data_IF_127629794493
#
_entry.id   IF_127629794493
#
_cell.length_a   1.000
_cell.length_b   1.000
_cell.length_c   1.000
_cell.angle_alpha   90.00
_cell.angle_beta   90.00
_cell.angle_gamma   90.00
#
_symmetry.space_group_name_H-M   'P 1'
#
loop_
_entity.id
_entity.type
_entity.pdbx_description
1 polymer ?
#
# COMPACT_ATOMS: atom_id res chain seq x y z
N UNK A 1 6.81 -1.02 -6.54
CA UNK A 1 6.09 -1.97 -7.12
C UNK A 1 6.87 -4.02 -7.38
N UNK A 2 7.34 -3.70 -8.40
CA UNK A 2 7.65 -5.41 -8.88
C UNK A 2 9.21 -5.62 -8.19
N UNK A 3 10.23 -4.98 -7.94
CA UNK A 3 11.31 -5.04 -6.95
C UNK A 3 10.97 -5.40 -5.36
N UNK A 4 9.51 -4.70 -4.97
CA UNK A 4 9.36 -4.54 -3.70
C UNK A 4 8.39 -6.01 -3.28
N UNK A 5 7.94 -6.75 -4.16
CA UNK A 5 7.16 -7.96 -4.38
C UNK A 5 8.38 -9.19 -4.15
N UNK A 6 9.82 -8.97 -5.18
CA UNK A 6 10.61 -9.76 -4.98
C UNK A 6 11.42 -9.97 -3.77
N UNK A 7 11.30 -8.92 -3.30
CA UNK A 7 12.22 -8.38 -1.70
C UNK A 7 10.95 -9.16 -0.68
N UNK A 8 9.39 -9.03 -0.80
CA UNK A 8 8.67 -9.40 -0.20
C UNK A 8 8.45 -10.72 0.12
N UNK A 9 8.48 -11.48 -1.40
CA UNK A 9 8.60 -13.12 -1.70
C UNK A 9 9.38 -13.93 -1.02
N UNK A 10 11.19 -12.50 -1.03
CA UNK A 10 12.33 -13.64 -0.37
C UNK A 10 12.72 -13.37 1.04
N UNK A 11 11.61 -12.96 1.54
CA UNK A 11 11.42 -12.80 3.27
C UNK A 11 10.86 -13.49 3.31
N UNK A 12 9.49 -13.75 2.80
CA UNK A 12 8.83 -14.80 2.93
C UNK A 12 9.05 -16.35 3.01
N UNK A 13 9.80 -16.50 1.89
CA UNK A 13 10.84 -17.79 1.55
C UNK A 13 11.79 -17.85 2.62
N UNK A 14 12.76 -16.65 2.99
CA UNK A 14 13.75 -16.86 4.20
C UNK A 14 12.98 -17.25 5.57
N UNK A 15 11.59 -16.53 6.07
CA UNK A 15 10.66 -16.65 6.95
C UNK A 15 10.14 -18.33 6.93
N UNK A 16 9.67 -18.97 5.72
CA UNK A 16 9.46 -20.43 5.71
C UNK A 16 11.14 -21.06 5.75
N UNK A 17 11.56 -21.29 5.38
CA UNK A 17 13.34 -21.65 5.71
C UNK A 17 13.43 -22.08 7.27
N UNK A 18 13.38 -20.65 8.17
CA UNK A 18 13.96 -20.51 9.22
C UNK A 18 12.66 -21.45 9.86
N UNK A 19 11.08 -21.12 9.52
CA UNK A 19 9.79 -21.93 10.24
C UNK A 19 10.22 -23.57 10.25
N UNK A 20 10.60 -24.23 8.93
CA UNK A 20 11.00 -25.73 8.45
C UNK A 20 12.11 -26.01 9.34
N UNK A 21 13.12 -24.91 10.09
CA UNK A 21 14.45 -25.42 10.94
C UNK A 21 14.00 -25.62 12.24
N UNK A 22 13.08 -24.50 12.75
CA UNK A 22 12.32 -24.05 13.70
C UNK A 22 11.25 -25.78 14.43
N UNK A 23 10.60 -25.94 13.11
CA UNK A 23 9.99 -26.97 12.95
C UNK A 23 10.38 -28.67 13.17
N UNK A 24 12.15 -28.82 12.28
CA UNK A 24 12.84 -29.59 12.30
C UNK A 24 13.33 -29.79 13.91
N UNK A 25 14.03 -28.92 14.49
CA UNK A 25 14.10 -28.86 15.88
C UNK A 25 13.08 -29.29 17.08
N UNK A 26 12.02 -29.09 16.44
CA UNK A 26 10.97 -29.37 17.70
C UNK A 26 10.35 -30.80 16.80
N UNK A 27 10.81 -31.61 16.58
CA UNK A 27 10.78 -32.52 15.61
C UNK A 27 11.42 -33.89 16.59
N UNK A 28 12.80 -33.41 16.71
CA UNK A 28 13.18 -34.71 17.91
C UNK A 28 12.79 -34.52 19.10
N UNK A 29 11.32 -33.78 19.39
CA UNK A 29 10.99 -34.16 20.98
C UNK A 29 10.37 -34.78 21.75
N UNK A 30 10.57 -36.31 20.83
CA UNK A 30 9.93 -37.13 21.35
C UNK A 30 10.89 -37.77 22.76
N UNK A 31 12.37 -37.42 22.38
CA UNK A 31 12.96 -37.91 23.87
C UNK A 31 13.28 -36.68 24.81
N UNK A 32 12.47 -35.72 25.00
CA UNK A 32 12.80 -34.89 26.36
C UNK A 32 12.16 -34.97 27.35
N UNK A 33 11.12 -36.05 27.31
CA UNK A 33 9.63 -36.28 28.52
C UNK A 33 11.01 -37.28 29.42
N UNK A 34 11.50 -38.31 29.07
CA UNK A 34 12.29 -38.95 29.62
C UNK A 34 13.71 -38.38 30.26
N UNK A 35 14.12 -37.65 29.74
CA UNK A 35 15.27 -36.98 30.33
C UNK A 35 15.02 -35.97 31.53
N UNK A 36 13.62 -35.32 31.16
CA UNK A 36 12.74 -34.60 32.49
C UNK A 36 12.47 -35.35 33.48
N UNK A 37 12.04 -36.59 33.13
CA UNK A 37 12.03 -37.20 34.43
C UNK A 37 12.69 -38.26 34.93
N UNK A 38 13.76 -38.84 34.55
CA UNK A 38 14.90 -39.09 34.90
C UNK A 38 15.89 -37.82 35.56
N UNK A 39 15.88 -36.68 35.48
CA UNK A 39 16.26 -35.92 36.15
C UNK A 39 15.79 -35.16 37.45
N UNK A 40 13.97 -35.24 37.61
CA UNK A 40 13.05 -35.12 38.66
C UNK A 40 13.51 -36.07 40.04
N UNK A 41 13.60 -37.14 38.91
CA UNK A 41 13.65 -38.93 39.95
C UNK A 41 14.96 -38.53 40.74
N UNK A 42 16.57 -38.19 40.12
CA UNK A 42 17.37 -38.27 40.50
C UNK A 42 17.23 -37.02 41.77
N UNK A 43 16.60 -35.95 41.29
CA UNK A 43 16.89 -35.10 42.69
C UNK A 43 15.84 -35.36 43.69
N UNK A 44 14.68 -36.11 43.54
CA UNK A 44 13.57 -36.40 44.84
C UNK A 44 15.11 -37.41 45.37
N UNK A 45 15.47 -38.56 44.82
CA UNK A 45 16.16 -39.58 45.25
C UNK A 45 17.27 -38.91 45.99
N UNK A 46 18.10 -37.89 45.72
CA UNK A 46 19.04 -37.30 46.42
C UNK A 46 18.80 -36.26 47.67
N UNK A 47 17.72 -35.71 47.71
CA UNK A 47 16.76 -35.00 48.71
C UNK A 47 15.91 -35.79 50.01
N UNK A 48 15.73 -36.82 49.17
CA UNK A 48 15.06 -38.17 50.27
C UNK A 48 16.15 -38.60 51.24
N UNK A 49 17.76 -39.11 50.32
CA UNK A 49 19.05 -39.66 51.29
C UNK A 49 19.32 -38.50 51.99
N UNK A 50 19.67 -37.01 51.70
CA UNK A 50 19.77 -36.06 52.77
C UNK A 50 18.87 -35.60 53.70
N UNK A 51 18.10 -35.95 53.36
CA UNK A 51 16.76 -36.03 54.82
C UNK A 51 16.47 -37.33 55.66
N UNK A 52 17.16 -38.44 55.20
CA UNK A 52 17.23 -39.35 56.12
C UNK A 52 18.85 -39.71 56.54
N UNK A 53 19.55 -39.14 55.88
CA UNK A 53 21.30 -38.58 56.58
C UNK A 53 20.76 -37.35 57.98
N UNK A 54 19.50 -36.56 57.54
CA UNK A 54 20.00 -35.70 59.04
C UNK A 54 18.85 -36.24 59.75
N UNK A 55 18.08 -37.05 59.71
CA UNK A 55 17.27 -37.68 60.84
C UNK A 55 18.23 -38.83 61.63
N UNK A 56 19.25 -39.55 61.17
CA UNK A 56 20.00 -40.52 61.32
C UNK A 56 20.93 -39.50 62.53
N UNK A 57 21.48 -38.21 61.96
CA UNK A 57 22.65 -37.71 62.62
C UNK A 57 21.69 -36.95 63.64
N UNK A 58 20.12 -36.69 64.25
CA UNK A 58 19.42 -36.24 65.00
C UNK A 58 19.25 -37.50 66.24
N UNK A 59 18.98 -38.25 65.59
CA UNK A 59 18.54 -39.26 66.34
C UNK A 59 19.83 -39.42 66.95
N UNK A 60 20.96 -39.98 66.64
CA UNK A 60 22.42 -39.88 66.59
C UNK A 60 23.13 -39.25 68.29
N UNK A 61 22.81 -38.02 68.00
CA UNK A 61 22.55 -36.79 69.26
C UNK A 61 21.58 -37.02 69.67
N UNK A 62 20.32 -37.39 69.92
CA UNK A 62 19.58 -38.01 70.89
C UNK A 62 19.92 -39.08 72.16
N UNK A 63 20.38 -39.95 71.52
CA UNK A 63 20.52 -41.27 71.99
C UNK A 63 21.68 -41.06 73.41
N UNK A 64 22.80 -40.49 73.10
CA UNK A 64 23.78 -40.10 73.94
C UNK A 64 23.37 -38.65 75.30
N UNK A 65 21.66 -38.81 75.39
CA UNK A 65 21.60 -37.69 76.62
C UNK A 65 21.09 -39.17 78.13
N UNK A 66 21.47 -40.40 77.98
CA UNK A 66 21.08 -41.57 79.16
C UNK A 66 22.26 -41.55 80.53
N UNK A 67 21.72 -41.07 81.21
CA UNK A 67 21.67 -40.95 82.48
C UNK A 67 23.60 -41.88 83.24
N UNK A 68 24.10 -41.35 84.32
CA UNK A 68 25.43 -41.99 84.68
C UNK A 68 25.49 -43.37 85.46
N UNK A 69 25.85 -44.20 84.40
CA UNK A 69 25.92 -45.89 85.18
C UNK A 69 27.35 -45.65 85.98
N UNK A 70 27.03 -46.61 86.74
CA UNK A 70 27.95 -46.45 88.30
C UNK A 70 29.33 -47.45 88.02
N UNK A 71 30.14 -46.94 87.47
CA UNK A 71 31.44 -47.77 87.43
C UNK A 71 32.21 -47.67 88.43
N UNK A 72 33.21 -48.74 89.02
CA UNK A 72 34.03 -49.05 90.28
C UNK A 72 35.40 -49.16 89.83
N UNK A 73 36.04 -48.46 90.22
CA UNK A 73 37.85 -48.63 90.67
C UNK A 73 38.36 -49.62 89.68
N UNK A 74 39.54 -48.80 89.50
CA UNK A 74 40.93 -49.52 89.17
C UNK A 74 41.97 -48.06 89.01
N UNK A 75 43.09 -48.17 90.39
CA UNK A 75 44.02 -47.03 90.63
C UNK A 75 44.67 -47.20 88.77
N UNK A 76 45.96 -46.12 89.34
CA UNK A 76 46.86 -45.42 89.94
C UNK A 76 47.66 -44.00 88.91
N UNK A 77 48.35 -43.08 89.85
CA UNK A 77 49.38 -42.49 89.34
C UNK A 77 49.33 -41.30 88.50
N UNK A 78 48.89 -40.26 88.97
CA UNK A 78 50.15 -38.98 88.76
C UNK A 78 50.17 -38.55 87.26
N UNK A 79 50.39 -37.67 86.90
CA UNK A 79 50.47 -36.14 86.46
C UNK A 79 50.63 -34.91 86.65
N UNK A 80 51.14 -34.11 86.95
CA UNK A 80 50.86 -32.59 87.67
C UNK A 80 49.97 -31.73 86.96
N UNK A 81 48.80 -31.73 87.16
CA UNK A 81 48.03 -30.53 87.11
C UNK A 81 47.51 -29.84 88.43
N UNK A 82 48.24 -28.39 87.92
CA UNK A 82 48.33 -27.34 88.91
C UNK A 82 46.82 -26.80 88.86
N UNK A 83 45.83 -27.61 90.35
CA UNK A 83 44.54 -27.02 89.88
C UNK A 83 44.33 -25.86 90.05
N UNK A 84 43.38 -25.43 88.35
CA UNK A 84 42.55 -24.08 88.37
C UNK A 84 42.72 -23.35 89.81
N UNK A 85 42.80 -22.52 90.00
CA UNK A 85 42.31 -21.17 91.29
C UNK A 85 40.58 -20.98 90.95
N UNK A 86 39.76 -21.59 91.87
CA UNK A 86 38.60 -21.67 91.78
C UNK A 86 38.13 -20.37 91.05
N UNK A 87 38.62 -19.28 91.31
CA UNK A 87 38.20 -17.85 89.84
C UNK A 87 38.59 -18.19 88.58
N UNK A 88 39.51 -18.81 88.45
CA UNK A 88 39.88 -19.22 87.05
C UNK A 88 38.80 -20.16 86.43
N UNK A 89 38.07 -21.06 87.30
CA UNK A 89 36.90 -21.82 86.63
C UNK A 89 35.79 -21.52 86.93
N UNK A 90 35.41 -20.22 87.38
CA UNK A 90 34.12 -19.38 87.32
C UNK A 90 34.53 -18.40 86.05
N UNK A 91 35.47 -17.75 86.14
CA UNK A 91 35.88 -17.14 84.65
C UNK A 91 36.07 -17.62 83.63
N UNK A 92 36.05 -18.77 82.72
CA UNK A 92 35.97 -19.97 82.04
C UNK A 92 34.29 -20.17 82.04
N UNK A 93 34.27 -20.55 83.31
CA UNK A 93 32.30 -20.84 82.84
C UNK A 93 31.39 -19.45 82.35
N UNK A 94 31.90 -18.05 82.81
CA UNK A 94 31.21 -17.27 82.70
C UNK A 94 31.16 -16.86 81.08
N UNK A 95 32.68 -17.69 80.70
CA UNK A 95 33.03 -17.12 79.12
C UNK A 95 32.22 -18.19 78.36
N UNK A 96 32.03 -19.43 78.74
CA UNK A 96 31.57 -20.58 77.64
C UNK A 96 29.82 -19.79 78.21
N UNK A 97 29.07 -19.80 79.31
CA UNK A 97 27.81 -19.39 79.34
C UNK A 97 27.48 -18.10 78.05
N UNK A 98 28.29 -17.02 77.92
CA UNK A 98 28.19 -15.79 77.24
C UNK A 98 28.82 -16.47 75.71
N UNK A 99 29.20 -17.15 75.17
CA UNK A 99 29.97 -17.64 73.87
C UNK A 99 28.64 -18.81 73.48
N UNK A 100 28.14 -19.59 74.96
CA UNK A 100 27.04 -20.19 74.06
C UNK A 100 25.50 -19.16 74.12
N UNK A 101 25.44 -18.09 75.33
CA UNK A 101 24.00 -16.81 74.71
C UNK A 101 24.35 -16.15 73.34
N UNK A 102 25.58 -16.00 73.29
CA UNK A 102 26.00 -15.57 71.81
C UNK A 102 25.42 -16.42 70.37
N UNK A 103 25.79 -17.28 70.69
CA UNK A 103 25.66 -18.56 69.45
C UNK A 103 23.99 -18.69 69.53
N UNK A 104 23.52 -18.91 70.65
CA UNK A 104 22.07 -18.70 70.54
C UNK A 104 21.01 -17.71 69.73
N UNK A 105 21.73 -16.21 70.45
CA UNK A 105 21.19 -15.07 69.36
C UNK A 105 21.62 -15.60 67.91
N UNK A 106 23.09 -15.97 67.62
CA UNK A 106 23.43 -16.18 66.32
C UNK A 106 21.89 -16.95 65.48
N UNK A 107 21.64 -18.33 66.36
CA UNK A 107 21.03 -19.39 65.55
C UNK A 107 19.62 -18.69 65.45
N UNK A 108 19.30 -17.60 66.55
CA UNK A 108 17.84 -16.94 66.67
C UNK A 108 17.26 -16.32 65.41
N UNK A 109 18.97 -15.39 65.51
CA UNK A 109 18.59 -14.22 63.94
C UNK A 109 18.52 -15.46 62.73
N UNK A 110 19.53 -16.60 62.40
CA UNK A 110 19.62 -17.12 61.01
C UNK A 110 18.63 -18.24 61.21
N UNK A 111 17.20 -18.41 61.57
CA UNK A 111 16.47 -18.81 61.91
C UNK A 111 14.86 -17.73 61.50
N UNK A 112 15.11 -16.54 62.23
CA UNK A 112 14.26 -15.58 61.46
C UNK A 112 14.91 -15.61 60.42
N UNK A 113 16.07 -15.06 59.62
CA UNK A 113 16.47 -15.44 58.86
C UNK A 113 15.30 -16.17 57.28
N UNK A 114 16.06 -17.39 57.88
CA UNK A 114 15.19 -18.76 57.17
C UNK A 114 13.34 -18.67 57.05
N UNK A 115 12.80 -18.24 57.99
CA UNK A 115 11.51 -17.89 58.14
C UNK A 115 10.94 -16.72 57.20
N UNK A 116 11.41 -16.00 57.27
CA UNK A 116 11.72 -14.72 56.27
C UNK A 116 11.44 -15.30 54.99
N UNK A 117 12.76 -15.65 54.52
CA UNK A 117 12.79 -16.09 53.33
C UNK A 117 11.62 -17.03 52.79
N UNK A 118 11.50 -18.03 53.63
CA UNK A 118 10.58 -19.42 53.34
C UNK A 118 9.40 -18.46 52.84
N UNK A 119 8.37 -17.63 53.45
CA UNK A 119 7.27 -16.72 53.67
C UNK A 119 7.44 -16.11 52.12
N UNK A 120 8.64 -15.24 51.99
CA UNK A 120 8.74 -14.70 50.24
C UNK A 120 8.79 -15.41 49.22
N UNK A 121 9.22 -17.04 49.52
CA UNK A 121 8.85 -18.06 48.36
C UNK A 121 7.79 -18.38 48.14
N UNK A 122 6.79 -18.56 49.65
CA UNK A 122 5.21 -18.97 49.41
C UNK A 122 4.87 -18.11 48.85
N UNK A 123 5.07 -16.89 49.02
CA UNK A 123 4.26 -15.45 48.26
C UNK A 123 4.84 -15.62 46.90
N UNK A 124 6.10 -15.77 46.21
CA UNK A 124 6.30 -15.96 44.62
C UNK A 124 5.60 -17.05 43.92
N UNK A 125 5.18 -18.22 44.69
CA UNK A 125 4.86 -19.31 44.29
C UNK A 125 3.35 -19.33 44.33
N UNK A 126 2.81 -18.46 45.37
CA UNK A 126 1.30 -17.73 45.36
C UNK A 126 1.12 -17.18 43.85
N UNK A 127 1.79 -16.15 43.68
CA UNK A 127 2.16 -15.47 42.60
C UNK A 127 1.69 -16.48 41.59
N UNK A 128 3.07 -17.32 41.32
CA UNK A 128 3.15 -17.68 40.17
C UNK A 128 1.72 -18.68 39.83
N UNK A 129 0.89 -19.24 40.74
CA UNK A 129 -0.38 -19.99 40.55
C UNK A 129 -1.56 -19.27 40.05
N UNK A 130 -1.24 -18.04 40.63
CA UNK A 130 -2.33 -16.73 40.33
C UNK A 130 -2.20 -16.75 38.47
N UNK A 131 -0.88 -16.47 38.14
CA UNK A 131 -0.79 -16.40 36.89
C UNK A 131 -0.96 -17.66 35.77
N UNK A 132 -0.43 -18.83 36.25
CA UNK A 132 -0.61 -19.79 36.19
C UNK A 132 -2.57 -20.00 35.44
N UNK A 133 -2.69 -19.51 36.36
CA UNK A 133 -4.73 -20.05 36.57
C UNK A 133 -5.39 -18.62 35.30
N UNK A 134 -4.18 -17.85 36.06
CA UNK A 134 -4.82 -16.79 34.19
C UNK A 134 -4.47 -17.18 32.83
N UNK A 135 -3.66 -17.46 32.63
CA UNK A 135 -3.16 -18.43 31.31
C UNK A 135 -4.26 -18.87 30.79
N UNK A 136 -4.33 -20.13 31.92
CA UNK A 136 -5.05 -21.08 31.83
C UNK A 136 -6.91 -20.70 31.10
N UNK A 137 -7.44 -20.05 31.70
CA UNK A 137 -8.76 -19.28 31.70
C UNK A 137 -8.65 -18.62 30.30
N UNK A 138 -7.35 -17.91 29.87
CA UNK A 138 -7.25 -16.86 28.62
C UNK A 138 -7.11 -18.09 27.21
N UNK A 139 -6.56 -19.24 27.54
CA UNK A 139 -6.16 -20.54 26.79
C UNK A 139 -7.75 -20.90 26.41
N UNK A 140 -8.66 -20.86 27.34
CA UNK A 140 -10.27 -21.57 27.00
C UNK A 140 -10.60 -20.86 26.60
N UNK A 141 -10.97 -19.19 26.72
CA UNK A 141 -11.46 -18.17 25.89
C UNK A 141 -10.74 -18.22 24.33
N UNK A 142 -9.79 -18.38 23.79
CA UNK A 142 -8.98 -18.26 22.91
C UNK A 142 -9.40 -19.74 22.15
N UNK A 143 -9.74 -21.16 22.79
CA UNK A 143 -9.68 -22.00 22.37
C UNK A 143 -11.42 -22.23 21.81
N UNK A 144 -12.58 -21.44 22.93
CA UNK A 144 -13.86 -21.27 22.59
C UNK A 144 -14.35 -19.92 21.50
N UNK A 145 -13.52 -19.20 21.54
CA UNK A 145 -13.33 -18.26 20.39
C UNK A 145 -13.08 -18.55 19.20
N UNK A 146 -11.92 -19.75 19.25
CA UNK A 146 -11.43 -20.52 18.38
C UNK A 146 -12.60 -21.45 17.57
N UNK A 147 -13.24 -22.23 18.04
CA UNK A 147 -14.08 -23.19 17.90
C UNK A 147 -15.62 -22.77 17.31
N UNK A 148 -15.93 -20.91 17.88
CA UNK A 148 -16.87 -20.68 17.43
C UNK A 148 -16.46 -20.11 16.14
N UNK A 149 -15.93 -19.37 15.94
CA UNK A 149 -15.14 -18.89 14.39
C UNK A 149 -15.23 -19.94 13.55
N UNK A 150 -14.59 -21.05 13.67
CA UNK A 150 -14.61 -22.69 12.73
C UNK A 150 -16.08 -22.93 12.66
N UNK A 151 -16.73 -22.44 13.44
CA UNK A 151 -18.66 -22.76 13.34
C UNK A 151 -19.03 -21.85 12.37
N UNK A 152 -18.90 -20.73 12.54
CA UNK A 152 -19.29 -19.73 11.36
C UNK A 152 -18.50 -19.39 10.26
N UNK A 153 -17.13 -20.16 10.03
CA UNK A 153 -17.04 -20.62 8.88
C UNK A 153 -17.28 -21.75 7.85
N UNK A 154 -17.57 -22.70 8.95
CA UNK A 154 -18.46 -23.75 7.88
C UNK A 154 -19.94 -23.59 7.62
N UNK A 155 -20.55 -22.98 8.82
CA UNK A 155 -21.67 -21.97 8.19
C UNK A 155 -21.57 -20.95 7.61
N UNK A 156 -20.83 -20.41 7.19
CA UNK A 156 -20.88 -18.95 5.59
C UNK A 156 -21.91 -19.51 4.61
N UNK A 157 -22.70 -18.68 4.87
CA UNK A 157 -24.00 -19.06 3.69
C UNK A 157 -23.35 -18.01 2.31
N UNK A 158 -22.41 -18.12 1.97
CA UNK A 158 -22.11 -17.74 0.28
C UNK A 158 -21.17 -18.56 -0.28
N UNK A 159 -20.73 -19.48 -0.20
CA UNK A 159 -19.66 -20.14 -1.15
C UNK A 159 -20.47 -20.55 -2.38
N UNK A 160 -21.63 -21.08 -2.54
CA UNK A 160 -22.57 -21.44 -3.44
C UNK A 160 -23.23 -20.14 -4.19
N UNK A 161 -23.57 -18.93 -3.27
CA UNK A 161 -24.26 -17.61 -3.61
C UNK A 161 -23.35 -16.94 -4.82
N UNK A 162 -22.37 -16.72 -4.33
CA UNK A 162 -21.18 -16.19 -5.00
C UNK A 162 -20.73 -17.19 -5.72
N UNK A 163 -20.59 -18.57 -6.38
CA UNK A 163 -20.01 -19.37 -7.19
C UNK A 163 -21.35 -18.86 -8.28
N UNK A 164 -22.69 -18.69 -8.28
CA UNK A 164 -23.80 -18.51 -8.94
C UNK A 164 -23.87 -17.06 -9.36
N UNK A 165 -23.55 -16.45 -8.29
CA UNK A 165 -23.32 -14.96 -9.16
C UNK A 165 -22.20 -14.67 -10.03
N UNK A 166 -21.15 -15.36 -9.76
CA UNK A 166 -19.87 -15.76 -10.42
C UNK A 166 -20.08 -16.49 -11.98
N UNK A 167 -20.96 -17.71 -12.06
CA UNK A 167 -21.48 -17.68 -13.60
C UNK A 167 -22.41 -17.06 -13.85
N UNK A 168 -23.43 -16.37 -12.92
CA UNK A 168 -24.19 -15.39 -13.57
C UNK A 168 -23.28 -14.59 -14.78
N UNK A 169 -22.21 -13.86 -13.90
CA UNK A 169 -21.92 -12.41 -14.41
C UNK A 169 -20.83 -13.14 -15.85
N UNK A 170 -20.01 -14.71 -15.56
CA UNK A 170 -19.36 -15.42 -16.61
C UNK A 170 -20.44 -15.23 -17.99
N UNK A 171 -21.85 -15.69 -17.80
CA UNK A 171 -22.68 -15.57 -18.90
C UNK A 171 -22.77 -14.39 -19.30
N UNK A 172 -23.04 -13.51 -19.06
CA UNK A 172 -22.98 -11.95 -19.12
C UNK A 172 -22.03 -11.86 -20.23
N UNK A 173 -21.12 -11.98 -19.67
CA UNK A 173 -19.73 -11.56 -20.48
C UNK A 173 -19.60 -11.92 -21.82
N UNK A 174 -20.15 -13.94 -21.34
CA UNK A 174 -19.92 -14.51 -22.98
C UNK A 174 -21.06 -14.16 -24.14
N UNK A 175 -22.19 -13.51 -23.40
CA UNK A 175 -23.47 -12.93 -24.41
C UNK A 175 -23.10 -11.46 -24.71
N UNK A 176 -22.26 -11.05 -23.96
CA UNK A 176 -21.95 -9.59 -24.39
C UNK A 176 -20.51 -9.51 -25.40
N UNK A 177 -19.53 -10.70 -25.50
CA UNK A 177 -18.73 -11.03 -26.67
C UNK A 177 -19.56 -10.99 -27.87
N UNK A 178 -20.49 -12.45 -27.42
CA UNK A 178 -20.81 -13.21 -28.87
C UNK A 178 -21.84 -12.20 -29.83
N UNK A 179 -22.71 -10.96 -28.87
CA UNK A 179 -23.33 -9.56 -29.49
C UNK A 179 -22.07 -9.03 -30.24
N UNK A 180 -20.69 -8.31 -29.60
CA UNK A 180 -19.89 -7.81 -30.29
C UNK A 180 -19.13 -8.53 -31.32
N UNK A 181 -19.00 -9.50 -31.56
CA UNK A 181 -18.64 -10.84 -32.32
C UNK A 181 -19.40 -10.40 -33.64
N UNK A 182 -20.70 -10.37 -33.07
CA UNK A 182 -21.92 -10.33 -34.59
C UNK A 182 -21.81 -9.32 -34.94
N UNK A 183 -21.72 -8.22 -34.37
CA UNK A 183 -21.80 -6.92 -34.65
C UNK A 183 -20.85 -6.37 -35.82
N UNK A 184 -19.65 -7.13 -35.39
CA UNK A 184 -18.35 -6.74 -35.86
C UNK A 184 -18.62 -7.20 -37.65
N UNK A 185 -18.99 -8.72 -37.25
CA UNK A 185 -18.75 -9.83 -38.24
C UNK A 185 -19.72 -8.84 -39.84
N UNK A 186 -21.68 -8.53 -39.00
CA UNK A 186 -22.46 -7.75 -39.93
C UNK A 186 -21.66 -6.58 -40.55
N UNK A 187 -21.04 -5.73 -39.98
CA UNK A 187 -20.14 -4.96 -39.95
C UNK A 187 -18.92 -4.57 -41.21
N UNK A 188 -17.99 -5.60 -41.18
CA UNK A 188 -17.68 -6.28 -42.05
C UNK A 188 -18.31 -6.52 -43.48
N UNK A 189 -18.93 -7.20 -43.39
CA UNK A 189 -19.89 -7.40 -44.30
C UNK A 189 -20.45 -6.36 -44.97
N UNK A 190 -21.25 -5.34 -44.41
CA UNK A 190 -21.27 -3.98 -45.07
C UNK A 190 -20.90 -3.32 -45.65
N UNK A 191 -19.83 -3.36 -45.24
CA UNK A 191 -18.14 -2.76 -45.77
C UNK A 191 -17.70 -3.11 -46.94
N UNK A 192 -18.11 -4.31 -47.08
CA UNK A 192 -17.30 -4.98 -48.29
C UNK A 192 -18.29 -5.10 -48.94
N UNK A 193 -19.59 -5.14 -48.98
CA UNK A 193 -20.21 -5.10 -49.88
C UNK A 193 -20.27 -3.61 -50.38
N UNK A 194 -20.50 -3.04 -49.52
CA UNK A 194 -20.55 -1.49 -50.05
C UNK A 194 -19.00 -0.79 -50.49
N UNK A 195 -17.62 -1.48 -50.20
CA UNK A 195 -16.58 -1.29 -51.36
C UNK A 195 -16.60 -2.09 -53.11
N UNK A 196 -17.13 -3.42 -52.59
CA UNK A 196 -17.47 -4.37 -54.15
C UNK A 196 -18.73 -3.50 -54.81
N UNK A 197 -20.11 -2.55 -54.26
CA UNK A 197 -20.48 -1.80 -55.02
C UNK A 197 -19.92 -0.89 -55.98
N UNK A 198 -19.55 -0.06 -55.40
CA UNK A 198 -18.24 1.02 -55.24
C UNK A 198 -17.11 0.92 -56.22
N UNK A 199 -16.61 -0.51 -56.11
CA UNK A 199 -15.81 -0.85 -57.49
C UNK A 199 -17.05 -1.19 -58.64
N UNK A 200 -17.55 -1.47 -58.84
CA UNK A 200 -18.35 -2.11 -59.83
C UNK A 200 -18.94 -0.91 -60.41
N UNK A 201 -18.93 0.18 -59.64
CA UNK A 201 -19.84 1.01 -60.27
C UNK A 201 -18.63 2.06 -60.78
N UNK A 202 -17.37 2.23 -60.12
CA UNK A 202 -16.12 2.38 -61.01
C UNK A 202 -15.72 1.87 -62.39
N UNK A 203 -15.48 0.80 -62.55
CA UNK A 203 -15.87 -0.36 -63.45
C UNK A 203 -16.19 -0.02 -64.72
N UNK A 204 -17.92 -0.08 -64.53
CA UNK A 204 -18.75 0.96 -64.98
C UNK A 204 -18.27 2.38 -65.80
N UNK A 205 -18.05 2.72 -64.82
CA UNK A 205 -17.74 4.66 -65.21
C UNK A 205 -16.41 4.38 -66.17
N UNK A 206 -15.67 3.73 -65.97
CA UNK A 206 -14.22 3.55 -67.01
C UNK A 206 -14.67 3.02 -67.89
N UNK A 207 -15.71 2.16 -68.11
CA UNK A 207 -15.96 1.51 -69.43
C UNK A 207 -16.81 2.40 -70.24
N UNK A 208 -17.29 3.72 -69.51
CA UNK A 208 -18.36 4.08 -70.24
C UNK A 208 -17.04 5.33 -70.98
N UNK A 209 -16.67 6.14 -70.03
CA UNK A 209 -15.48 7.06 -70.20
C UNK A 209 -14.56 6.27 -71.40
N UNK A 210 -14.15 4.79 -71.83
CA UNK A 210 -13.70 4.35 -72.70
C UNK A 210 -14.13 4.19 -74.02
N UNK A 211 -15.65 3.91 -73.36
CA UNK A 211 -16.68 4.29 -75.10
C UNK A 211 -16.55 5.42 -75.84
N UNK A 212 -17.07 6.48 -75.14
CA UNK A 212 -16.92 8.08 -75.22
C UNK A 212 -15.79 8.34 -75.64
N UNK A 213 -14.53 8.04 -75.48
CA UNK A 213 -13.71 8.32 -75.90
C UNK A 213 -13.08 7.41 -77.38
N UNK A 214 -13.36 6.12 -77.36
CA UNK A 214 -13.48 5.47 -79.09
C UNK A 214 -14.42 6.02 -79.91
N UNK A 215 -16.13 6.88 -79.68
CA UNK A 215 -16.87 7.10 -80.21
C UNK A 215 -16.38 8.81 -80.64
N UNK A 216 -15.49 9.33 -79.68
CA UNK A 216 -15.33 10.42 -80.27
C UNK A 216 -13.99 10.46 -81.22
N UNK A 217 -13.17 9.40 -80.83
CA UNK A 217 -12.01 9.27 -81.61
C UNK A 217 -12.44 8.77 -83.14
N UNK A 218 -13.53 7.80 -83.12
CA UNK A 218 -14.51 7.68 -85.09
C UNK A 218 -15.33 8.74 -85.06
N UNK A 219 -15.25 9.63 -84.36
CA UNK A 219 -16.26 10.68 -85.03
C UNK A 219 -15.13 11.65 -85.57
N UNK A 220 -14.13 12.33 -84.74
CA UNK A 220 -12.75 13.02 -85.07
C UNK A 220 -12.60 12.26 -86.49
N UNK A 221 -12.39 11.43 -86.61
CA UNK A 221 -11.80 10.81 -87.80
C UNK A 221 -12.54 10.83 -89.33
N UNK A 222 -14.48 10.80 -88.35
CA UNK A 222 -15.49 10.75 -89.82
C UNK A 222 -15.29 12.07 -90.33
N UNK A 223 -15.07 13.47 -89.39
CA UNK A 223 -14.95 14.69 -88.97
C UNK A 223 -13.89 15.09 -90.44
N UNK A 224 -12.94 14.44 -90.36
CA UNK A 224 -11.60 14.73 -90.94
C UNK A 224 -11.92 14.15 -92.31
N UNK A 225 -12.30 12.82 -92.49
CA UNK A 225 -12.45 12.06 -93.73
C UNK A 225 -13.43 13.12 -94.60
N UNK A 226 -14.72 13.86 -94.21
CA UNK A 226 -15.36 14.52 -94.54
C UNK A 226 -15.15 16.20 -95.50
N UNK A 227 -13.89 16.52 -93.74
CA UNK A 227 -13.21 17.50 -94.54
C UNK A 227 -11.75 17.95 -95.76
N UNK A 228 -11.57 16.43 -95.51
CA UNK A 228 -10.74 15.95 -96.70
C UNK A 228 -11.14 15.66 -98.00
N UNK A 229 -12.66 15.12 -97.91
CA UNK A 229 -13.46 15.35 -99.34
C UNK A 229 -14.04 16.38 -99.38
N UNK A 230 -14.11 17.37 -98.76
CA UNK A 230 -14.60 18.71 -98.90
C UNK A 230 -13.53 19.05 -99.68
N UNK A 231 -12.11 19.20 -99.30
CA UNK A 231 -11.05 19.92 -99.58
C UNK A 231 -10.76 19.50 -101.01
N UNK A 232 -10.96 17.97 -101.35
CA UNK A 232 -10.77 17.54 -102.33
C UNK A 232 -11.95 18.39 -103.50
N UNK A 233 -13.17 18.08 -103.49
CA UNK A 233 -14.03 18.84 -104.30
C UNK A 233 -14.17 20.16 -104.33
N UNK A 234 -13.71 20.88 -103.05
CA UNK A 234 -13.13 22.85 -103.03
C UNK A 234 -11.89 23.18 -103.98
N UNK A 235 -11.06 22.03 -104.55
CA UNK A 235 -9.55 22.31 -104.92
C UNK A 235 -10.25 22.29 -106.88
N UNK A 236 -11.31 22.31 -107.17
CA UNK A 236 -11.83 22.72 -108.40
C UNK A 236 -12.07 24.59 -107.88
N UNK A 237 -11.49 25.46 -108.83
CA UNK A 237 -12.02 26.67 -109.04
C UNK A 237 -11.97 28.30 -107.65
N UNK A 238 -10.86 28.22 -107.48
CA UNK A 238 -11.17 29.86 -107.19
C UNK A 238 -11.16 31.39 -108.74
N UNK A 239 -11.50 32.75 -108.05
CA UNK A 239 -11.41 33.12 -106.58
C UNK A 239 -12.41 34.31 -106.09
N UNK A 240 -12.06 35.32 -105.94
CA UNK A 240 -12.66 35.66 -104.22
C UNK A 240 -13.48 36.65 -104.29
N UNK A 241 -14.20 36.56 -103.31
CA UNK A 241 -15.37 37.72 -102.70
C UNK A 241 -15.46 38.13 -101.28
N UNK A 242 -15.64 39.49 -100.84
CA UNK A 242 -15.56 39.45 -99.32
C UNK A 242 -16.79 39.40 -98.75
N UNK A 243 -16.51 39.63 -97.42
CA UNK A 243 -17.93 39.80 -96.05
C UNK A 243 -18.36 38.55 -95.45
N UNK A 244 -18.50 38.49 -94.22
CA UNK A 244 -18.29 39.15 -92.89
C UNK A 244 -18.04 38.32 -91.50
N UNK A 245 -17.48 39.19 -90.92
CA UNK A 245 -17.83 38.33 -89.23
C UNK A 245 -18.87 39.21 -88.43
N UNK A 246 -19.33 38.09 -87.56
CA UNK A 246 -19.63 38.41 -86.57
C UNK A 246 -19.09 37.82 -85.33
N UNK A 247 -18.57 38.87 -84.68
CA UNK A 247 -17.93 38.13 -82.88
C UNK A 247 -19.03 37.41 -81.99
N UNK A 248 -18.67 36.61 -81.60
CA UNK A 248 -19.43 35.95 -80.28
C UNK A 248 -18.66 35.15 -79.85
N UNK A 249 -16.73 35.68 -79.42
CA UNK A 249 -16.34 35.19 -78.67
C UNK A 249 -16.26 35.75 -77.06
N UNK A 250 -17.06 34.96 -76.46
CA UNK A 250 -17.57 34.96 -75.16
C UNK A 250 -16.01 34.67 -73.92
N UNK A 251 -15.36 35.87 -73.93
CA UNK A 251 -13.87 35.22 -72.99
C UNK A 251 -14.15 34.50 -71.43
N UNK A 252 -13.85 33.22 -71.12
CA UNK A 252 -14.21 32.88 -70.03
C UNK A 252 -13.79 33.40 -69.02
N UNK A 253 -12.59 33.76 -69.00
CA UNK A 253 -11.84 34.66 -67.54
C UNK A 253 -12.50 35.48 -67.26
N UNK A 254 -13.56 36.05 -67.14
CA UNK A 254 -13.68 37.18 -66.14
C UNK A 254 -15.08 36.52 -64.96
N UNK A 255 -15.92 35.06 -65.58
CA UNK A 255 -16.48 34.78 -64.77
C UNK A 255 -16.02 33.44 -63.86
N UNK A 256 -14.56 33.34 -63.78
CA UNK A 256 -13.36 32.55 -63.01
C UNK A 256 -13.05 33.81 -62.07
N UNK A 257 -12.73 34.72 -62.74
CA UNK A 257 -12.10 36.06 -61.33
C UNK A 257 -12.95 36.32 -60.61
N UNK A 258 -14.66 36.49 -60.93
CA UNK A 258 -15.50 36.81 -60.13
C UNK A 258 -15.46 36.04 -59.05
N UNK A 259 -15.47 34.56 -59.60
CA UNK A 259 -15.86 33.53 -58.41
C UNK A 259 -15.11 33.73 -57.46
N UNK A 260 -13.94 33.91 -58.08
CA UNK A 260 -12.39 34.04 -57.07
C UNK A 260 -12.50 34.78 -55.87
N UNK A 261 -12.92 36.49 -56.48
CA UNK A 261 -13.14 37.14 -55.43
C UNK A 261 -14.26 37.35 -54.41
N UNK A 262 -15.47 36.56 -55.14
CA UNK A 262 -16.53 36.13 -53.92
C UNK A 262 -15.77 35.22 -52.93
N UNK A 263 -15.54 33.93 -53.16
CA UNK A 263 -14.50 32.77 -52.48
C UNK A 263 -13.25 33.42 -51.56
N UNK A 264 -12.71 34.52 -51.73
CA UNK A 264 -12.00 35.60 -50.89
C UNK A 264 -12.48 36.68 -50.16
N UNK A 265 -13.85 37.53 -50.71
CA UNK A 265 -14.82 37.81 -49.55
C UNK A 265 -15.36 36.75 -48.20
N UNK A 266 -15.52 35.72 -49.11
CA UNK A 266 -15.95 34.25 -47.61
C UNK A 266 -15.11 34.52 -47.04
N UNK A 267 -13.76 34.06 -47.42
CA UNK A 267 -12.90 33.72 -46.43
C UNK A 267 -12.68 34.85 -45.76
N UNK A 268 -12.57 36.13 -46.16
CA UNK A 268 -12.35 37.48 -45.28
C UNK A 268 -13.48 37.57 -44.35
N UNK A 269 -14.48 36.71 -44.86
CA UNK A 269 -15.92 36.63 -43.55
C UNK A 269 -15.68 35.68 -42.55
N UNK A 270 -15.50 34.92 -43.01
CA UNK A 270 -15.23 33.49 -42.10
C UNK A 270 -14.01 33.86 -41.14
N UNK A 271 -12.53 34.37 -41.37
CA UNK A 271 -11.57 34.83 -40.74
C UNK A 271 -11.90 36.01 -39.40
N UNK A 272 -12.91 36.65 -40.30
CA UNK A 272 -13.38 37.57 -39.18
C UNK A 272 -14.18 36.90 -37.56
N UNK A 273 -15.26 35.99 -38.46
CA UNK A 273 -16.02 34.81 -37.79
C UNK A 273 -14.83 34.43 -36.73
N UNK A 274 -14.06 33.46 -37.26
CA UNK A 274 -13.22 33.02 -36.26
C UNK A 274 -12.58 34.15 -34.96
N UNK A 275 -11.85 35.49 -35.69
CA UNK A 275 -11.41 36.74 -35.07
C UNK A 275 -12.42 36.51 -33.29
N UNK A 276 -14.04 36.88 -33.97
CA UNK A 276 -15.04 37.34 -33.12
C UNK A 276 -15.27 36.16 -31.92
N UNK A 277 -15.10 35.21 -32.21
CA UNK A 277 -15.56 33.72 -31.20
C UNK A 277 -14.16 33.00 -30.17
N UNK A 278 -13.11 33.43 -31.06
CA UNK A 278 -11.55 33.75 -30.44
C UNK A 278 -11.79 34.72 -29.48
N UNK A 279 -12.14 35.72 -29.48
CA UNK A 279 -12.13 37.47 -28.70
C UNK A 279 -13.62 36.41 -27.26
N UNK A 280 -14.40 36.01 -27.68
CA UNK A 280 -15.59 35.80 -27.24
C UNK A 280 -14.80 34.73 -26.04
N UNK A 281 -14.52 33.70 -26.57
CA UNK A 281 -13.70 32.64 -26.16
C UNK A 281 -12.77 33.09 -25.04
N UNK A 282 -12.23 34.01 -25.12
CA UNK A 282 -11.19 35.10 -24.22
C UNK A 282 -11.59 35.51 -22.96
N UNK A 283 -12.66 36.25 -23.59
CA UNK A 283 -13.74 37.16 -22.68
C UNK A 283 -13.87 36.08 -21.73
N UNK A 284 -15.12 34.98 -22.23
CA UNK A 284 -15.48 34.23 -21.49
C UNK A 284 -14.71 32.88 -20.13
N UNK A 285 -13.47 33.25 -20.63
CA UNK A 285 -12.20 32.58 -20.14
C UNK A 285 -11.74 33.70 -19.04
N UNK A 286 -11.77 34.57 -19.19
CA UNK A 286 -11.24 35.90 -18.33
C UNK A 286 -12.43 36.49 -17.28
N UNK A 287 -13.81 35.94 -17.54
CA UNK A 287 -14.89 36.27 -16.56
C UNK A 287 -14.53 35.03 -15.68
N UNK A 288 -14.22 33.49 -16.35
CA UNK A 288 -14.16 32.57 -15.62
C UNK A 288 -13.30 32.64 -14.31
N UNK A 289 -11.89 33.48 -15.09
CA UNK A 289 -10.49 33.29 -13.80
C UNK A 289 -11.55 34.59 -13.16
N UNK A 290 -12.10 35.24 -13.06
CA UNK A 290 -12.66 36.58 -12.27
C UNK A 290 -13.49 35.96 -11.33
N UNK A 291 -14.53 34.97 -11.27
CA UNK A 291 -15.28 33.98 -10.63
C UNK A 291 -14.62 33.32 -9.31
N UNK A 292 -13.97 32.49 -10.27
CA UNK A 292 -12.82 31.55 -9.34
C UNK A 292 -11.36 32.72 -8.12
N UNK A 293 -11.29 33.79 -8.88
CA UNK A 293 -10.88 34.73 -7.52
C UNK A 293 -11.60 34.74 -6.53
N UNK A 294 -12.78 35.99 -7.13
CA UNK A 294 -13.63 36.02 -6.15
C UNK A 294 -14.40 35.16 -4.93
N UNK A 295 -14.30 33.76 -5.99
CA UNK A 295 -14.61 32.70 -4.79
C UNK A 295 -13.67 32.20 -3.85
N UNK A 296 -12.45 32.53 -4.42
CA UNK A 296 -11.05 32.47 -3.46
C UNK A 296 -11.24 33.18 -2.31
N UNK A 297 -11.29 34.67 -2.77
CA UNK A 297 -11.11 35.86 -2.06
C UNK A 297 -11.75 35.98 -0.87
N UNK A 298 -13.64 34.99 -1.24
CA UNK A 298 -14.31 34.99 -0.02
C UNK A 298 -14.25 33.99 0.86
N UNK A 299 -13.14 32.78 0.35
CA UNK A 299 -12.78 31.91 1.29
C UNK A 299 -11.74 32.14 2.34
N UNK A 300 -10.76 33.22 2.04
CA UNK A 300 -9.69 33.82 2.46
C UNK A 300 -10.16 34.98 3.67
N UNK A 301 -11.49 35.71 2.88
CA UNK A 301 -12.39 36.79 4.01
C UNK A 301 -13.04 35.62 5.30
N UNK A 302 -13.16 34.25 5.01
CA UNK A 302 -13.60 33.44 6.05
C UNK A 302 -12.54 33.27 7.29
N UNK A 303 -11.32 33.54 7.15
CA UNK A 303 -10.16 32.84 7.78
C UNK A 303 -9.66 33.98 8.23
N UNK A 304 -9.98 35.22 9.18
CA UNK A 304 -9.69 36.28 10.25
C UNK A 304 -8.21 35.87 10.38
N UNK A 305 -7.64 36.66 10.63
CA UNK A 305 -6.07 36.48 11.28
C UNK A 305 -5.84 36.09 12.42
N UNK A 306 -5.26 35.40 13.15
CA UNK A 306 -4.77 34.88 14.40
C UNK A 306 -3.81 35.53 14.66
N UNK A 307 -4.30 35.92 15.86
CA UNK A 307 -3.10 37.31 16.40
C UNK A 307 -1.64 36.69 17.09
N UNK A 308 -0.64 36.29 16.41
CA UNK A 308 0.51 36.37 17.10
C UNK A 308 0.35 37.03 18.32
N UNK A 309 0.95 36.44 19.77
CA UNK A 309 1.99 37.16 20.30
C UNK A 309 2.80 36.31 21.93
N UNK A 310 3.72 36.30 21.04
CA UNK A 310 5.67 36.80 21.51
C UNK A 310 5.74 35.90 22.87
N UNK A 311 6.23 35.01 22.58
CA UNK A 311 7.53 35.35 23.69
C UNK A 311 8.49 36.14 23.79
N UNK A 312 8.09 36.98 25.37
CA UNK A 312 9.23 37.86 25.54
C UNK A 312 9.43 37.84 27.23
N UNK A 313 10.65 37.71 27.82
CA UNK A 313 11.24 37.66 29.11
C UNK A 313 11.25 38.97 29.56
N UNK A 314 10.72 39.57 30.87
CA UNK A 314 11.07 40.33 31.09
C UNK A 314 11.21 40.17 33.08
N UNK A 315 12.01 40.36 34.18
CA UNK A 315 12.03 40.23 35.14
C UNK A 315 11.39 41.37 35.81
N UNK A 316 10.46 41.38 37.06
CA UNK A 316 10.72 42.32 38.40
C UNK A 316 10.40 41.29 39.77
N UNK A 317 11.10 41.40 40.43
CA UNK A 317 11.08 41.22 41.91
C UNK A 317 10.62 41.75 43.15
N UNK A 318 10.12 40.98 43.74
CA UNK A 318 9.36 41.21 45.12
C UNK A 318 8.87 39.71 45.83
N UNK A 319 10.05 39.35 46.64
CA UNK A 319 10.41 39.34 48.72
C UNK A 319 9.13 39.42 49.03
N UNK A 320 8.67 39.09 50.13
CA UNK A 320 9.50 38.30 51.19
C UNK A 320 8.32 37.15 51.13
N UNK A 321 8.29 36.11 52.22
CA UNK A 321 9.19 36.01 53.42
C UNK A 321 8.62 34.27 53.42
N UNK A 322 9.02 33.94 54.42
CA UNK A 322 8.89 32.05 55.30
C UNK A 322 7.61 32.50 56.49
N UNK A 323 7.22 31.52 56.63
CA UNK A 323 7.24 29.98 57.56
C UNK A 323 6.82 28.96 57.42
N UNK A 324 6.77 27.97 58.33
CA UNK A 324 7.36 26.45 58.11
C UNK A 324 6.16 25.75 59.36
N UNK A 325 5.39 25.34 58.85
CA UNK A 325 4.45 24.20 59.83
C UNK A 325 4.08 23.02 59.02
N UNK A 326 4.36 22.22 59.13
CA UNK A 326 3.88 20.91 58.92
C UNK A 326 2.50 20.39 59.45
N UNK A 327 1.73 20.61 58.90
CA UNK A 327 0.13 19.91 59.33
C UNK A 327 -0.15 19.00 58.30
N UNK A 328 -0.19 17.62 59.15
CA UNK A 328 -0.92 16.53 58.56
C UNK A 328 -2.74 16.98 58.87
N UNK A 329 -3.35 16.06 57.71
CA UNK A 329 -4.72 15.72 57.93
C UNK A 329 -5.81 16.60 57.55
N UNK A 330 -6.73 16.22 56.83
CA UNK A 330 -8.06 16.77 56.34
C UNK A 330 -8.13 16.33 54.72
N UNK A 331 -8.55 15.83 53.94
CA UNK A 331 -9.34 14.92 53.21
C UNK A 331 -10.90 15.40 53.20
N UNK A 332 -11.10 16.85 53.37
CA UNK A 332 -12.19 17.53 53.39
C UNK A 332 -12.36 19.19 52.42
N UNK A 333 -12.48 18.42 51.29
CA UNK A 333 -12.26 19.46 50.17
C UNK A 333 -14.36 19.08 49.16
N UNK A 334 -15.16 19.52 49.82
CA UNK A 334 -16.22 19.85 49.02
C UNK A 334 -16.24 20.32 47.30
N UNK A 335 -15.59 21.20 47.30
CA UNK A 335 -14.56 21.98 46.41
C UNK A 335 -13.88 20.86 45.40
N UNK A 336 -13.18 19.80 46.02
CA UNK A 336 -12.58 19.32 44.88
C UNK A 336 -12.91 17.94 44.51
N UNK A 337 -13.82 17.42 45.04
CA UNK A 337 -15.47 17.06 44.26
C UNK A 337 -16.09 17.27 43.33
N UNK A 338 -16.47 18.67 43.61
CA UNK A 338 -17.16 19.21 42.55
C UNK A 338 -16.39 19.63 41.45
N UNK A 339 -14.64 20.41 41.57
CA UNK A 339 -14.08 20.25 40.12
C UNK A 339 -13.74 18.74 39.76
N UNK A 340 -13.64 17.74 40.66
CA UNK A 340 -13.58 16.30 40.02
C UNK A 340 -14.46 16.14 38.97
N UNK A 341 -16.13 16.61 39.38
CA UNK A 341 -16.95 16.10 38.36
C UNK A 341 -17.37 17.17 37.30
N UNK A 342 -16.63 18.31 37.64
CA UNK A 342 -16.62 19.25 36.44
C UNK A 342 -15.36 18.93 35.03
N UNK A 343 -14.59 18.34 36.17
CA UNK A 343 -13.51 18.10 35.19
C UNK A 343 -13.97 16.34 33.98
N UNK A 344 -14.84 15.62 34.75
CA UNK A 344 -15.30 14.37 34.37
C UNK A 344 -16.41 15.08 33.55
N UNK A 345 -16.58 15.98 33.30
CA UNK A 345 -18.07 16.36 32.56
C UNK A 345 -17.15 16.83 31.26
N UNK A 346 -16.29 17.95 30.93
CA UNK A 346 -15.58 18.50 30.19
C UNK A 346 -14.80 17.31 29.93
N UNK A 347 -14.15 16.06 30.23
CA UNK A 347 -13.28 15.01 29.31
C UNK A 347 -15.08 14.55 28.77
N UNK A 348 -15.70 14.27 28.89
CA UNK A 348 -17.10 13.56 28.37
C UNK A 348 -17.60 14.69 27.28
N UNK A 349 -17.53 15.79 27.34
CA UNK A 349 -18.09 16.68 26.49
C UNK A 349 -16.64 16.92 24.92
N UNK A 350 -15.46 16.69 25.61
CA UNK A 350 -14.19 16.86 24.82
C UNK A 350 -14.58 15.28 23.66
N UNK A 351 -14.95 14.51 24.48
CA UNK A 351 -14.63 12.84 24.43
C UNK A 351 -15.78 13.32 22.93
N UNK A 352 -16.98 13.29 23.36
CA UNK A 352 -18.11 13.43 21.92
C UNK A 352 -17.42 14.68 21.09
N UNK A 353 -17.22 15.64 21.44
CA UNK A 353 -16.58 16.29 20.37
C UNK A 353 -15.22 15.94 19.22
N UNK A 354 -14.43 14.82 20.24
CA UNK A 354 -13.49 14.55 19.05
C UNK A 354 -14.42 13.30 18.29
N UNK A 355 -15.37 12.42 18.89
CA UNK A 355 -16.21 11.35 18.45
C UNK A 355 -16.83 12.28 16.79
N UNK A 356 -17.08 13.38 16.82
CA UNK A 356 -17.86 14.38 15.83
C UNK A 356 -16.95 14.35 14.72
N UNK A 357 -15.76 15.09 14.81
CA UNK A 357 -14.69 15.20 14.46
C UNK A 357 -14.14 13.54 13.75
N UNK A 358 -13.94 12.92 14.29
CA UNK A 358 -13.61 11.68 13.63
C UNK A 358 -14.89 11.10 12.90
N UNK A 359 -15.73 11.65 12.96
CA UNK A 359 -16.94 11.00 12.30
C UNK A 359 -16.89 12.23 10.78
N UNK A 360 -16.81 13.27 11.00
CA UNK A 360 -16.56 14.25 9.70
C UNK A 360 -15.47 14.37 8.92
N UNK A 361 -13.99 14.15 9.89
CA UNK A 361 -12.91 13.13 8.99
C UNK A 361 -13.28 11.91 7.99
N UNK A 362 -13.68 11.20 8.92
CA UNK A 362 -14.24 9.65 7.86
C UNK A 362 -15.22 10.08 6.71
N UNK A 363 -16.45 11.17 6.61
CA UNK A 363 -17.25 11.77 5.80
C UNK A 363 -15.78 12.52 4.41
N UNK A 364 -15.26 13.05 4.75
CA UNK A 364 -14.77 14.12 4.12
C UNK A 364 -13.33 13.01 3.45
N UNK A 365 -13.28 11.50 4.00
CA UNK A 365 -12.18 11.02 3.49
C UNK A 365 -12.99 9.87 2.75
N UNK A 366 -13.72 9.86 2.74
CA UNK A 366 -15.30 8.96 1.86
C UNK A 366 -15.29 10.15 0.76
N UNK A 367 -15.66 11.36 1.14
CA UNK A 367 -15.72 12.28 -0.11
C UNK A 367 -14.02 12.75 -1.01
N UNK A 368 -13.45 12.56 -0.36
CA UNK A 368 -11.76 12.46 -1.20
C UNK A 368 -12.00 11.33 -1.84
N UNK A 369 -12.11 10.05 -1.76
CA UNK A 369 -12.44 8.77 -2.09
C UNK A 369 -13.09 8.77 -3.48
N UNK A 370 -13.93 9.26 -3.15
CA UNK A 370 -14.92 9.53 -4.05
C UNK A 370 -14.67 10.15 -5.56
N UNK A 371 -14.30 11.24 -4.95
CA UNK A 371 -13.75 12.54 -6.09
C UNK A 371 -12.52 12.10 -6.47
N UNK A 372 -11.76 10.76 -5.78
CA UNK A 372 -10.51 10.75 -6.42
C UNK A 372 -10.85 9.80 -7.58
N UNK A 373 -12.27 8.65 -6.77
CA UNK A 373 -12.80 7.63 -8.07
C UNK A 373 -13.62 8.47 -9.43
N UNK A 374 -13.95 9.51 -9.12
CA UNK A 374 -14.55 10.76 -10.58
C UNK A 374 -13.37 11.34 -11.05
N UNK A 375 -12.09 11.25 -10.61
CA UNK A 375 -11.19 12.24 -10.74
C UNK A 375 -9.95 11.49 -11.75
N UNK A 376 -9.78 9.83 -11.64
CA UNK A 376 -8.77 8.96 -11.92
C UNK A 376 -9.69 8.02 -13.17
N UNK A 377 -10.58 8.77 -13.93
CA UNK A 377 -10.09 8.28 -15.08
C UNK A 377 -9.18 8.24 -16.15
N UNK A 378 -8.43 7.61 -16.72
CA UNK A 378 -6.94 7.45 -17.26
C UNK A 378 -7.44 8.62 -18.44
N UNK A 379 -6.69 8.97 -18.66
CA UNK A 379 -6.47 10.07 -20.17
C UNK A 379 -6.49 9.48 -21.26
N UNK A 380 -7.00 8.76 -21.83
CA UNK A 380 -7.50 8.04 -23.43
C UNK A 380 -6.39 8.48 -23.74
N UNK A 381 -5.95 9.35 -24.31
CA UNK A 381 -5.05 9.57 -25.35
C UNK A 381 -3.17 9.06 -24.80
N UNK A 382 -3.31 8.02 -23.77
CA UNK A 382 -1.88 7.22 -23.81
C UNK A 382 -2.27 6.22 -23.80
N UNK A 383 -1.55 5.62 -25.06
CA UNK A 383 -1.10 4.44 -24.32
C UNK A 383 -0.62 3.65 -23.67
N UNK A 384 -0.91 2.22 -23.31
CA UNK A 384 -0.69 1.86 -21.77
C UNK A 384 0.80 1.52 -22.14
N UNK A 385 1.60 1.38 -20.58
CA UNK A 385 3.09 0.79 -21.35
C UNK A 385 3.51 -0.23 -21.60
N UNK A 386 2.72 -1.58 -21.65
CA UNK A 386 2.79 -2.76 -22.54
C UNK A 386 2.26 -2.49 -24.47
N UNK A 387 1.85 -1.83 -24.31
CA UNK A 387 1.55 -1.87 -25.59
C UNK A 387 2.11 -0.29 -26.46
N UNK A 388 2.52 0.47 -25.53
CA UNK A 388 3.83 1.20 -26.18
C UNK A 388 5.18 0.41 -26.29
N UNK A 389 5.30 -0.25 -25.19
CA UNK A 389 6.60 -1.19 -25.17
C UNK A 389 6.53 -2.39 -26.45
N UNK A 390 5.09 -2.53 -27.20
CA UNK A 390 4.77 -3.33 -28.21
C UNK A 390 5.15 -2.74 -29.38
N UNK A 391 4.57 -1.82 -29.59
CA UNK A 391 4.98 -0.85 -30.33
C UNK A 391 5.61 -0.23 -30.95
N UNK A 392 6.58 0.04 -30.01
CA UNK A 392 8.09 0.01 -29.75
C UNK A 392 9.00 -1.00 -30.14
N UNK A 393 8.69 -2.36 -29.71
CA UNK A 393 9.40 -3.65 -30.88
C UNK A 393 8.93 -3.85 -32.02
N UNK A 394 7.55 -3.38 -32.59
CA UNK A 394 7.22 -3.20 -33.60
C UNK A 394 8.25 -2.70 -34.64
N UNK A 395 7.67 -1.24 -34.24
CA UNK A 395 8.55 -0.03 -35.00
C UNK A 395 10.46 -0.25 -35.37
N UNK A 396 10.84 -0.48 -34.21
CA UNK A 396 12.47 -0.99 -34.01
C UNK A 396 12.34 -2.47 -34.80
N UNK A 397 11.43 -3.26 -34.77
CA UNK A 397 11.65 -5.10 -36.36
C UNK A 397 11.40 -4.13 -37.55
N UNK A 398 10.62 -2.96 -37.99
CA UNK A 398 10.22 -2.54 -39.43
C UNK A 398 11.64 -1.73 -39.53
N UNK A 399 12.44 -1.00 -38.81
CA UNK A 399 13.28 -0.23 -39.54
C UNK A 399 14.34 -1.22 -39.26
N UNK A 400 14.70 -2.04 -38.98
CA UNK A 400 16.00 -3.37 -39.32
C UNK A 400 15.48 -4.00 -40.22
N UNK A 401 14.43 -3.99 -40.61
CA UNK A 401 14.01 -5.06 -42.33
C UNK A 401 13.86 -3.29 -43.27
N UNK A 402 13.67 -2.31 -43.16
CA UNK A 402 13.76 -1.34 -43.59
C UNK A 402 14.78 -0.85 -44.32
N UNK A 403 16.13 -1.30 -45.26
CA UNK A 403 17.11 -0.89 -45.45
C UNK A 403 17.53 0.71 -46.01
N UNK A 404 16.56 1.51 -45.82
CA UNK A 404 16.34 2.51 -46.57
C UNK A 404 16.78 3.98 -45.61
N UNK A 405 17.91 4.05 -45.17
CA UNK A 405 18.70 5.15 -44.35
C UNK A 405 18.17 6.47 -44.63
N UNK A 406 17.13 7.17 -45.35
CA UNK A 406 16.73 8.24 -45.74
C UNK A 406 15.33 8.09 -44.82
N UNK A 407 14.47 6.91 -45.15
CA UNK A 407 13.29 6.99 -44.34
C UNK A 407 13.48 6.95 -42.53
N UNK A 408 14.90 6.06 -42.10
CA UNK A 408 14.93 5.79 -40.69
C UNK A 408 15.50 7.38 -40.35
N UNK A 409 16.04 8.08 -41.07
CA UNK A 409 17.27 9.56 -40.97
C UNK A 409 15.35 10.56 -40.33
N UNK A 410 14.26 10.35 -41.43
CA UNK A 410 13.28 11.31 -41.27
C UNK A 410 12.48 11.22 -40.29
N UNK A 411 12.16 9.70 -39.77
CA UNK A 411 11.01 9.03 -39.07
C UNK A 411 11.45 8.92 -37.88
N UNK A 412 13.15 8.34 -37.45
CA UNK A 412 13.49 8.07 -36.04
C UNK A 412 13.32 9.03 -34.87
N UNK A 413 13.65 10.48 -35.04
CA UNK A 413 13.35 11.57 -34.17
C UNK A 413 12.00 11.92 -34.17
N UNK A 414 10.94 11.53 -35.03
CA UNK A 414 9.87 11.85 -34.76
C UNK A 414 9.48 10.40 -33.67
N UNK A 415 9.42 9.53 -33.83
CA UNK A 415 9.06 8.42 -33.16
C UNK A 415 10.09 7.94 -32.01
N UNK A 416 11.16 9.09 -31.74
CA UNK A 416 11.88 8.51 -30.60
C UNK A 416 11.11 9.16 -29.45
N UNK A 417 10.80 10.48 -29.83
CA UNK A 417 10.04 11.50 -28.95
C UNK A 417 8.70 10.95 -28.71
N UNK A 418 7.91 10.34 -29.23
CA UNK A 418 6.73 9.68 -29.17
C UNK A 418 7.03 8.37 -28.25
N UNK A 419 7.28 7.24 -28.95
CA UNK A 419 7.44 6.05 -28.06
C UNK A 419 8.68 5.85 -27.02
N UNK A 420 9.91 6.84 -26.82
CA UNK A 420 11.07 7.13 -25.95
C UNK A 420 11.38 5.44 -26.01
N UNK A 421 12.19 5.50 -27.07
CA UNK A 421 13.42 4.41 -27.48
C UNK A 421 14.63 4.41 -26.48
N UNK A 422 14.77 3.13 -25.93
CA UNK A 422 15.75 3.04 -25.16
C UNK A 422 17.33 2.95 -26.04
N UNK A 423 18.31 3.06 -25.23
CA UNK A 423 19.83 3.39 -26.10
C UNK A 423 19.67 1.55 -26.51
N UNK A 424 19.39 0.75 -26.03
CA UNK A 424 19.09 -0.61 -26.64
C UNK A 424 18.43 -0.73 -28.27
N UNK A 425 17.58 -0.06 -28.50
CA UNK A 425 16.16 0.04 -29.23
C UNK A 425 17.50 0.56 -30.53
N UNK A 426 18.00 1.70 -30.21
CA UNK A 426 18.79 2.66 -31.04
C UNK A 426 19.91 1.99 -31.51
N UNK A 427 20.76 1.52 -30.82
CA UNK A 427 21.75 0.71 -30.59
C UNK A 427 21.62 -0.78 -32.34
N UNK A 428 20.12 -1.25 -31.64
CA UNK A 428 19.46 -2.32 -32.52
C UNK A 428 19.43 -1.75 -33.81
N UNK A 429 18.57 -0.73 -34.33
CA UNK A 429 18.36 0.18 -35.56
C UNK A 429 19.83 0.66 -36.24
N UNK A 430 20.45 1.18 -35.32
CA UNK A 430 21.99 1.82 -35.92
C UNK A 430 22.76 0.77 -36.58
N UNK A 431 23.00 -0.67 -35.58
CA UNK A 431 23.92 -2.07 -36.25
C UNK A 431 23.04 -2.52 -37.39
N UNK A 432 21.62 -1.99 -37.57
CA UNK A 432 21.08 -2.47 -38.44
C UNK A 432 21.21 -2.07 -40.13
N UNK A 433 21.65 -0.52 -39.65
CA UNK A 433 22.46 0.47 -40.66
C UNK A 433 23.49 0.50 -41.51
N UNK A 434 24.14 -0.11 -40.86
CA UNK A 434 25.58 -0.08 -41.23
C UNK A 434 25.68 -1.54 -42.08
#
# INVERSE_FOLDING_TARGET
MRAQIVDLTRKLDESNEQRALLEASLGNREALPELYLAQCQEFMYAHAIAAASMMVDATSLSHNGGKPEQCKDVSTTDSAMTSPSRDTVIENLQKAIKDQSNRLKEVQYALKRSTNELQQRTEALRQQDESLAEMKHRLTELETSNTSLRQQLLNAPNTDEWKQAQEDLDQQLERTRLEYEIRESQLVLQYSAELQALRASHEREVHEMQREHRDAIAETLRAAQVSNAQAAVCNSVHPPGASDVPHHGTHPGKTDDDAYLNLLSDYKAMERQCATAMKERGAMMAQQKALLRELKDILHSAVGPLPASDTSNTSVTATTSADETQATAGWNSVTDIHNLKEAVRQIHEQSLRFAGLQEELMRTRREVMQLRRSTTGPSEDSLGAQQLQYVRSVVVRLFCSLSDVHVVRHLLPVLSTLLKFTDEDLKAITKAML
#
